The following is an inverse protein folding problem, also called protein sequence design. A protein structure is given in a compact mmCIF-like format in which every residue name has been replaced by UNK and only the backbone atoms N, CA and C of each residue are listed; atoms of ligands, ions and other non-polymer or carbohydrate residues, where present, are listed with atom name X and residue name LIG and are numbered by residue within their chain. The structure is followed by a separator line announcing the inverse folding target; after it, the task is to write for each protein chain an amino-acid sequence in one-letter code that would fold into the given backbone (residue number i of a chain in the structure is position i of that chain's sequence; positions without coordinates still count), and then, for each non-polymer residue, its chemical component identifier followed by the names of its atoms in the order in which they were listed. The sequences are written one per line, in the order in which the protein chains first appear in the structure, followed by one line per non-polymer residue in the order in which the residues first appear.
data_IF_777073482061
#
_entry.id   IF_777073482061
#
_cell.length_a   1.000
_cell.length_b   1.000
_cell.length_c   1.000
_cell.angle_alpha   90.00
_cell.angle_beta   90.00
_cell.angle_gamma   90.00
#
_symmetry.space_group_name_H-M   'P 1'
#
loop_
_entity.id
_entity.type
_entity.pdbx_description
1 polymer ?
#
# COMPACT_ATOMS: atom_id res chain seq x y z
N UNK A 1 -23.64 -0.54 0.45
CA UNK A 1 -23.44 -0.39 1.84
C UNK A 1 -22.03 -0.73 2.22
N UNK A 2 -21.27 0.32 3.15
CA UNK A 2 -19.62 0.07 3.21
C UNK A 2 -19.44 -1.06 4.11
N UNK A 3 -18.76 -2.06 3.94
CA UNK A 3 -18.64 -2.96 5.02
C UNK A 3 -17.77 -2.81 6.45
N UNK A 4 -18.67 -2.87 7.45
CA UNK A 4 -17.73 -3.18 8.66
C UNK A 4 -16.58 -3.44 8.46
N UNK A 5 -15.67 -2.89 9.43
CA UNK A 5 -14.01 -3.38 9.70
C UNK A 5 -13.97 -4.73 10.61
N UNK A 6 -13.46 -5.67 9.89
CA UNK A 6 -12.95 -6.86 11.03
C UNK A 6 -11.69 -6.50 11.51
N UNK A 7 -11.44 -7.79 12.43
CA UNK A 7 -10.60 -7.81 13.27
C UNK A 7 -9.76 -8.97 12.55
N UNK A 8 -8.15 -8.65 12.05
CA UNK A 8 -7.59 -9.49 11.12
C UNK A 8 -5.88 -9.79 12.06
N UNK A 9 -5.41 -10.70 12.19
CA UNK A 9 -3.51 -10.76 12.31
C UNK A 9 -3.08 -10.06 11.41
N UNK A 10 -2.42 -9.07 11.53
CA UNK A 10 -1.58 -8.60 10.41
C UNK A 10 0.13 -8.72 11.24
N UNK A 11 1.29 -9.06 11.21
CA UNK A 11 2.74 -9.10 11.60
C UNK A 11 2.49 -9.49 13.16
N UNK A 12 1.70 -10.66 13.84
CA UNK A 12 1.36 -10.88 14.96
C UNK A 12 0.79 -10.08 15.83
N UNK A 13 -0.30 -9.04 15.36
CA UNK A 13 -0.96 -8.34 16.19
C UNK A 13 -2.13 -7.98 15.58
N UNK A 14 -3.36 -8.15 16.62
CA UNK A 14 -4.70 -7.72 15.36
C UNK A 14 -5.03 -6.27 15.19
N UNK A 15 -5.40 -6.56 13.88
CA UNK A 15 -5.44 -4.78 13.58
C UNK A 15 -7.07 -4.73 12.96
N UNK A 16 -7.93 -3.54 13.11
CA UNK A 16 -8.96 -3.55 12.46
C UNK A 16 -8.87 -3.00 10.75
N UNK A 17 -9.40 -4.50 9.69
CA UNK A 17 -9.13 -3.76 8.61
C UNK A 17 -10.82 -4.00 7.63
N UNK A 18 -11.17 -2.35 6.83
CA UNK A 18 -12.25 -2.40 6.04
C UNK A 18 -11.58 -3.03 4.96
N UNK A 19 -12.13 -4.17 4.63
CA UNK A 19 -12.13 -5.04 3.14
C UNK A 19 -12.10 -4.26 2.14
N UNK A 20 -13.05 -3.07 2.23
CA UNK A 20 -13.51 -2.41 1.02
C UNK A 20 -12.30 -1.49 0.40
N UNK A 21 -12.34 -0.83 1.78
CA UNK A 21 -10.97 -0.15 1.28
C UNK A 21 -8.86 -0.49 1.23
N UNK A 22 -9.29 -1.77 1.43
CA UNK A 22 -8.49 -2.51 1.46
C UNK A 22 -8.07 -3.33 -0.02
N UNK A 23 -9.12 -3.43 -0.73
CA UNK A 23 -9.14 -4.12 -1.36
C UNK A 23 -8.99 -2.79 -2.50
N UNK A 24 -9.40 -2.05 -2.81
CA UNK A 24 -9.41 -0.50 -3.64
C UNK A 24 -7.85 -0.01 -3.09
N UNK A 25 -7.03 -0.01 -2.11
CA UNK A 25 -5.95 0.09 -1.80
C UNK A 25 -5.00 -1.08 -2.35
N UNK A 26 -5.34 -2.24 -2.80
CA UNK A 26 -4.67 -2.83 -3.63
C UNK A 26 -4.42 -2.72 -5.08
N UNK A 27 -5.76 -2.36 -5.64
CA UNK A 27 -5.91 -2.33 -7.65
C UNK A 27 -5.58 -0.81 -7.66
N UNK A 28 -5.76 0.30 -7.08
CA UNK A 28 -5.69 1.33 -6.95
C UNK A 28 -4.74 2.28 -6.67
N UNK A 29 -3.95 1.71 -5.38
CA UNK A 29 -2.51 2.82 -5.05
C UNK A 29 -2.10 2.74 -5.84
N UNK A 30 -1.25 3.87 -6.20
CA UNK A 30 -0.43 4.43 -7.46
C UNK A 30 0.95 4.07 -7.16
N UNK A 31 1.42 3.62 -6.01
CA UNK A 31 2.49 2.90 -5.70
C UNK A 31 2.68 1.47 -5.98
N UNK A 32 1.07 0.50 -5.87
CA UNK A 32 1.64 -1.01 -6.42
C UNK A 32 1.27 -0.78 -7.69
N UNK A 33 0.75 0.26 -8.27
CA UNK A 33 0.52 -0.02 -9.74
C UNK A 33 1.70 0.85 -10.63
N UNK A 34 2.86 1.22 -10.34
CA UNK A 34 4.24 2.15 -10.50
C UNK A 34 4.92 1.34 -11.02
N UNK A 35 5.23 1.50 -12.29
CA UNK A 35 6.82 1.09 -12.75
C UNK A 35 7.89 1.14 -11.82
N UNK A 36 7.82 2.03 -11.20
CA UNK A 36 9.20 2.29 -10.13
C UNK A 36 9.47 2.07 -9.28
N UNK A 37 8.29 1.12 -8.85
CA UNK A 37 8.41 -0.12 -8.01
C UNK A 37 9.07 -0.87 -8.12
N UNK A 38 10.27 -0.99 -7.82
CA UNK A 38 11.33 -2.28 -7.70
C UNK A 38 11.85 -3.04 -6.53
N UNK A 39 11.01 -3.35 -5.71
CA UNK A 39 10.89 -3.94 -3.99
C UNK A 39 12.50 -4.86 -3.95
N UNK A 40 13.47 -4.00 -2.93
CA UNK A 40 14.46 -5.02 -2.67
C UNK A 40 16.12 -4.37 -3.58
N UNK A 41 15.70 -3.60 -4.07
CA UNK A 41 16.48 -3.44 -5.75
C UNK A 41 17.17 -1.74 -5.36
N UNK A 42 18.05 -1.84 -5.87
CA UNK A 42 18.96 -0.26 -5.39
C UNK A 42 18.13 0.84 -5.80
N UNK A 43 17.69 0.94 -6.78
CA UNK A 43 16.62 1.89 -7.37
C UNK A 43 15.15 1.93 -7.34
N UNK A 44 15.09 1.45 -6.58
CA UNK A 44 13.23 1.51 -5.80
C UNK A 44 12.90 2.55 -5.55
N UNK A 45 11.28 2.83 -6.19
CA UNK A 45 10.64 3.96 -5.92
C UNK A 45 11.26 4.25 -4.44
N UNK A 46 11.56 5.81 -3.84
CA UNK A 46 11.86 6.13 -2.74
C UNK A 46 10.82 6.48 -2.03
N UNK A 47 9.56 6.99 -2.66
CA UNK A 47 8.11 7.34 -2.44
C UNK A 47 7.66 6.19 -1.94
N UNK A 48 7.76 5.27 -3.03
CA UNK A 48 6.77 3.57 -2.15
C UNK A 48 7.90 3.18 -0.99
N UNK A 49 9.11 3.08 -0.88
CA UNK A 49 9.60 2.96 0.17
C UNK A 49 9.70 3.68 1.43
N UNK A 50 9.56 4.95 1.49
CA UNK A 50 8.78 5.61 2.26
C UNK A 50 7.36 5.37 3.22
N UNK A 51 6.65 5.48 2.18
CA UNK A 51 5.11 4.62 2.98
C UNK A 51 5.23 3.31 2.83
N UNK A 52 6.01 2.60 2.52
CA UNK A 52 6.05 1.01 2.97
C UNK A 52 6.64 1.31 4.72
N UNK A 53 7.62 1.95 4.84
CA UNK A 53 8.06 2.15 6.30
C UNK A 53 7.46 2.07 7.38
N UNK A 54 6.60 3.10 6.82
CA UNK A 54 5.38 3.34 7.80
C UNK A 54 4.38 2.43 7.96
N UNK A 55 3.70 1.79 6.85
CA UNK A 55 2.88 0.96 7.09
C UNK A 55 3.30 -0.60 7.80
N UNK A 56 4.77 -0.80 7.69
CA UNK A 56 5.32 -1.93 8.34
C UNK A 56 5.36 -1.41 9.93
N UNK A 57 5.93 -0.13 9.92
CA UNK A 57 6.50 0.21 11.42
C UNK A 57 4.86 0.68 12.55
N UNK A 58 4.01 0.86 11.84
CA UNK A 58 2.72 1.41 12.69
C UNK A 58 1.57 0.17 12.16
N UNK A 59 1.95 -0.81 11.74
CA UNK A 59 0.75 -1.95 11.34
C UNK A 59 -0.28 -0.99 10.35
N UNK A 60 0.07 -0.52 9.23
CA UNK A 60 -1.48 0.19 8.83
C UNK A 60 -0.91 -0.18 7.35
N UNK A 61 -2.07 0.33 6.76
CA UNK A 61 -2.38 0.72 5.17
C UNK A 61 -2.88 1.59 4.75
N UNK A 62 -2.01 2.26 4.02
CA UNK A 62 -2.15 3.10 2.95
C UNK A 62 -2.58 3.77 1.57
N UNK A 63 -3.40 4.27 0.86
CA UNK A 63 -3.20 4.58 -0.47
C UNK A 63 -2.95 5.61 -1.18
N UNK A 64 -1.91 5.65 -1.67
CA UNK A 64 -1.52 6.87 -2.32
C UNK A 64 -2.14 6.89 -4.10
N UNK A 65 -2.21 8.23 -3.71
CA UNK A 65 -3.39 8.43 -4.93
C UNK A 65 -3.44 9.83 -5.71
N UNK A 66 -1.95 10.39 -5.58
CA UNK A 66 -1.30 11.22 -6.00
C UNK A 66 0.64 11.05 -5.88
N UNK A 67 1.21 11.07 -7.10
CA UNK A 67 2.73 11.33 -7.02
C UNK A 67 3.25 11.85 -8.10
N UNK A 68 4.57 12.23 -7.82
CA UNK A 68 4.92 13.16 -8.95
C UNK A 68 6.01 12.54 -9.61
N UNK A 69 6.30 11.57 -9.39
CA UNK A 69 7.17 10.13 -10.10
C UNK A 69 6.63 9.15 -10.60
N UNK A 70 5.11 9.16 -10.60
CA UNK A 70 4.59 7.94 -10.40
C UNK A 70 4.49 7.68 -12.57
N UNK A 71 4.88 6.33 -12.63
CA UNK A 71 5.08 5.58 -14.02
C UNK A 71 4.10 4.74 -14.21
N UNK A 72 3.17 4.29 -15.03
CA UNK A 72 2.18 3.39 -15.28
C UNK A 72 3.42 1.92 -15.16
N UNK A 73 2.74 0.80 -14.26
CA UNK A 73 3.72 -0.45 -14.58
C UNK A 73 3.02 -0.91 -15.88
N UNK A 74 3.99 -1.07 -16.88
CA UNK A 74 4.38 -1.99 -17.86
C UNK A 74 3.54 -3.23 -17.34
N UNK A 75 2.61 -4.16 -18.05
CA UNK A 75 1.89 -5.26 -18.08
C UNK A 75 2.58 -6.40 -18.63
#
# INVERSE_FOLDING_TARGET
MKAKPVLEDHYGQEVWVNKTTEALRRDECLCLNCGNLRPNQPDNCPVAQAFFKLCVGENVALAVTRCPIWTPKEG
#
